data_IF_440602281397
#
_entry.id   IF_440602281397
#
_cell.length_a   1.000
_cell.length_b   1.000
_cell.length_c   1.000
_cell.angle_alpha   90.00
_cell.angle_beta   90.00
_cell.angle_gamma   90.00
#
_symmetry.space_group_name_H-M   'P 1'
#
loop_
_entity.id
_entity.type
_entity.pdbx_description
1 polymer ?
#
# COMPACT_ATOMS: atom_id res chain seq x y z
N UNK A 1 -3.97 -25.41 7.39
CA UNK A 1 -4.11 -24.69 7.62
C UNK A 1 -5.31 -23.86 7.82
N UNK A 2 -5.18 -22.49 8.80
CA UNK A 2 -6.44 -22.16 9.41
C UNK A 2 -7.23 -21.39 8.47
N UNK A 3 -8.64 -21.81 8.93
CA UNK A 3 -9.33 -21.11 8.00
C UNK A 3 -10.40 -19.96 8.99
N UNK A 4 -11.12 -19.15 8.34
CA UNK A 4 -11.12 -18.07 9.14
C UNK A 4 -12.69 -17.67 8.38
N UNK A 5 -14.01 -17.86 9.03
CA UNK A 5 -15.38 -17.83 8.29
C UNK A 5 -15.55 -16.56 8.59
N UNK A 6 -16.64 -15.95 7.29
CA UNK A 6 -17.26 -14.44 7.59
C UNK A 6 -18.25 -14.67 6.83
N UNK A 7 -19.09 -13.66 7.36
CA UNK A 7 -20.45 -13.49 7.43
C UNK A 7 -21.38 -12.80 5.92
N UNK A 8 -19.80 -11.97 4.88
CA UNK A 8 -19.76 -11.55 3.85
C UNK A 8 -18.68 -11.59 3.26
N UNK A 9 -18.79 -12.30 1.99
CA UNK A 9 -17.51 -12.56 1.01
C UNK A 9 -16.82 -11.21 0.53
N UNK A 10 -17.36 -9.86 0.72
CA UNK A 10 -16.38 -8.78 0.46
C UNK A 10 -15.52 -8.55 1.54
N UNK A 11 -16.17 -8.84 2.76
CA UNK A 11 -15.27 -8.91 4.43
C UNK A 11 -14.47 -9.77 4.04
N UNK A 12 -14.35 -11.18 4.09
CA UNK A 12 -13.08 -12.07 3.51
C UNK A 12 -12.07 -11.84 2.39
N UNK A 13 -12.63 -11.21 1.86
CA UNK A 13 -11.86 -10.98 0.33
C UNK A 13 -10.73 -9.29 1.05
N UNK A 14 -11.63 -8.34 1.73
CA UNK A 14 -11.28 -7.69 2.44
C UNK A 14 -9.57 -7.99 3.61
N UNK A 15 -10.21 -9.08 4.17
CA UNK A 15 -9.20 -9.46 5.41
C UNK A 15 -8.04 -10.20 4.64
N UNK A 16 -8.30 -11.20 3.46
CA UNK A 16 -7.27 -11.27 2.79
C UNK A 16 -6.21 -10.36 2.05
N UNK A 17 -6.78 -9.29 1.66
CA UNK A 17 -6.22 -8.16 1.67
C UNK A 17 -5.11 -7.95 1.81
N UNK A 18 -5.48 -7.12 3.18
CA UNK A 18 -4.63 -6.80 4.62
C UNK A 18 -3.46 -7.48 5.21
N UNK A 19 -4.20 -8.67 4.98
CA UNK A 19 -3.12 -10.03 5.29
C UNK A 19 -1.91 -10.22 4.36
N UNK A 20 -2.46 -9.85 3.32
CA UNK A 20 -1.06 -10.22 2.47
C UNK A 20 -0.12 -8.46 2.20
N UNK A 21 -0.83 -7.35 2.70
CA UNK A 21 0.13 -6.10 2.87
C UNK A 21 0.80 -6.58 4.48
N UNK A 22 0.34 -6.84 5.53
CA UNK A 22 1.04 -7.04 6.46
C UNK A 22 1.80 -8.36 6.26
N UNK A 23 1.56 -9.96 5.96
CA UNK A 23 2.63 -10.45 6.00
C UNK A 23 3.75 -10.50 4.54
N UNK A 24 3.50 -9.85 3.59
CA UNK A 24 4.06 -9.94 2.91
C UNK A 24 3.65 -11.23 1.64
N UNK A 25 3.21 -12.02 2.06
CA UNK A 25 2.54 -13.46 1.19
C UNK A 25 0.39 -13.15 0.86
N UNK A 26 0.70 -13.85 -0.21
CA UNK A 26 -0.77 -13.45 -0.77
C UNK A 26 -1.60 -14.32 0.13
N UNK A 27 -2.80 -13.18 0.53
CA UNK A 27 -4.03 -13.79 1.29
C UNK A 27 -4.94 -14.49 0.47
N UNK A 28 -5.49 -15.04 1.08
CA UNK A 28 -5.95 -16.14 0.34
C UNK A 28 -7.74 -16.65 0.85
N UNK A 29 -9.02 -15.64 0.21
CA UNK A 29 -10.50 -15.80 0.19
C UNK A 29 -10.74 -16.84 -1.09
N UNK A 30 -12.07 -17.74 -0.05
CA UNK A 30 -12.83 -18.39 -0.90
C UNK A 30 -14.17 -18.05 -0.70
N UNK A 31 -14.62 -17.55 -2.19
CA UNK A 31 -16.28 -17.71 -2.36
C UNK A 31 -17.04 -18.64 -2.68
N UNK A 32 -18.51 -18.64 -2.51
CA UNK A 32 -19.30 -19.36 -3.61
C UNK A 32 -19.42 -18.56 -4.83
N UNK A 33 -19.49 -19.56 -5.87
CA UNK A 33 -20.06 -18.64 -7.26
C UNK A 33 -21.04 -17.71 -7.58
N UNK A 34 -21.11 -17.02 -8.64
CA UNK A 34 -22.05 -15.59 -8.92
C UNK A 34 -22.37 -14.80 -8.04
N UNK A 35 -23.17 -14.71 -7.20
CA UNK A 35 -23.40 -14.04 -6.06
C UNK A 35 -22.40 -13.84 -5.03
N UNK A 36 -21.69 -14.72 -4.86
CA UNK A 36 -20.45 -14.71 -3.36
C UNK A 36 -19.45 -13.64 -4.66
N UNK A 37 -19.23 -14.45 -5.59
CA UNK A 37 -18.15 -14.11 -6.08
C UNK A 37 -18.21 -12.72 -6.54
N UNK A 38 -19.13 -12.34 -6.48
CA UNK A 38 -19.75 -10.44 -6.91
C UNK A 38 -19.67 -9.79 -6.30
N UNK A 39 -20.11 -10.12 -4.63
CA UNK A 39 -19.94 -9.97 -3.11
C UNK A 39 -18.34 -9.30 -3.23
N UNK A 40 -17.16 -10.26 -3.34
CA UNK A 40 -15.84 -9.94 -3.25
C UNK A 40 -15.06 -9.53 -4.50
N UNK A 41 -15.93 -8.72 -5.29
CA UNK A 41 -15.09 -7.98 -6.42
C UNK A 41 -14.52 -6.55 -6.36
N UNK A 42 -15.65 -6.15 -5.60
CA UNK A 42 -14.91 -4.79 -5.02
C UNK A 42 -13.77 -5.10 -4.40
N UNK A 43 -13.66 -5.64 -3.35
CA UNK A 43 -12.23 -6.24 -2.82
C UNK A 43 -11.62 -6.44 -3.36
N UNK A 44 -11.27 -7.26 -4.11
CA UNK A 44 -10.40 -7.81 -5.18
C UNK A 44 -9.58 -6.45 -6.13
N UNK A 45 -10.73 -6.29 -6.60
CA UNK A 45 -10.53 -4.55 -7.06
C UNK A 45 -9.41 -3.64 -6.43
N UNK A 46 -9.77 -3.32 -5.52
CA UNK A 46 -9.40 -2.41 -4.01
C UNK A 46 -8.15 -3.10 -3.73
N UNK A 47 -7.90 -4.32 -3.67
CA UNK A 47 -6.88 -5.44 -3.35
C UNK A 47 -5.80 -5.19 -4.91
N UNK A 48 -6.05 -5.28 -5.88
CA UNK A 48 -5.19 -4.71 -6.67
C UNK A 48 -4.66 -2.96 -7.33
N UNK A 49 -5.62 -2.27 -6.62
CA UNK A 49 -5.58 -0.83 -7.02
C UNK A 49 -4.26 -0.15 -5.86
N UNK A 50 -4.44 -1.26 -4.41
CA UNK A 50 -3.95 -0.65 -3.31
C UNK A 50 -2.39 -1.38 -3.17
N UNK A 51 -2.24 -2.91 -4.12
CA UNK A 51 -1.22 -3.45 -4.45
C UNK A 51 -0.81 -4.17 -3.22
N UNK A 52 -1.97 -4.85 -2.75
CA UNK A 52 -1.96 -6.00 -2.03
C UNK A 52 -1.68 -7.15 -2.26
N UNK A 53 -0.99 -8.06 -2.32
CA UNK A 53 -0.69 -9.27 -2.98
C UNK A 53 -2.09 -10.29 -1.89
N UNK A 54 -3.30 -10.73 -3.15
CA UNK A 54 -3.99 -12.05 -2.88
C UNK A 54 -4.41 -12.85 -4.12
N UNK A 55 -5.19 -14.06 -3.57
CA UNK A 55 -5.96 -14.98 -4.05
C UNK A 55 -7.01 -14.70 -3.86
N UNK A 56 -8.03 -14.52 -4.71
CA UNK A 56 -9.78 -14.91 -4.72
C UNK A 56 -9.82 -16.20 -5.99
N UNK A 57 -10.53 -17.10 -4.86
CA UNK A 57 -10.92 -18.06 -5.19
C UNK A 57 -12.59 -18.56 -5.01
N UNK A 58 -12.99 -18.82 -6.50
CA UNK A 58 -14.33 -19.62 -6.17
C UNK A 58 -14.66 -20.71 -6.80
N UNK A 59 -15.49 -21.25 -6.88
CA UNK A 59 -16.58 -22.26 -7.91
C UNK A 59 -17.16 -21.65 -9.03
N UNK A 60 -17.13 -21.75 -9.98
CA UNK A 60 -17.78 -21.72 -11.47
C UNK A 60 -18.84 -22.77 -12.50
N UNK A 61 -19.62 -22.52 -12.94
CA UNK A 61 -20.14 -23.17 -13.57
C UNK A 61 -19.61 -23.68 -15.00
N UNK A 62 -19.79 -24.69 -15.53
CA UNK A 62 -18.98 -25.39 -16.52
C UNK A 62 -18.68 -24.37 -17.81
N UNK A 63 -17.99 -24.33 -18.05
CA UNK A 63 -17.87 -23.92 -19.90
C UNK A 63 -18.61 -24.23 -20.71
N UNK A 64 -19.08 -25.51 -21.19
CA UNK A 64 -19.91 -25.96 -21.90
C UNK A 64 -21.37 -25.82 -21.85
N UNK A 65 -21.99 -25.01 -20.16
CA UNK A 65 -23.16 -24.01 -19.65
C UNK A 65 -22.85 -23.05 -20.09
N UNK A 66 -21.83 -22.45 -19.94
CA UNK A 66 -21.70 -21.06 -19.66
C UNK A 66 -21.17 -20.27 -21.23
N UNK A 67 -20.37 -20.91 -21.95
CA UNK A 67 -20.58 -20.56 -23.73
C UNK A 67 -21.44 -20.66 -24.41
N UNK A 68 -22.66 -21.51 -23.96
CA UNK A 68 -23.59 -21.61 -25.03
C UNK A 68 -25.13 -21.31 -24.22
N UNK A 69 -25.22 -20.24 -22.65
CA UNK A 69 -26.00 -19.71 -22.39
C UNK A 69 -26.85 -20.73 -21.78
N UNK A 70 -26.84 -21.62 -21.34
CA UNK A 70 -27.76 -22.80 -21.16
C UNK A 70 -28.66 -22.32 -20.36
N UNK A 71 -28.31 -21.45 -19.05
CA UNK A 71 -28.65 -21.59 -18.07
C UNK A 71 -28.54 -22.67 -16.71
N UNK A 72 -27.39 -22.06 -16.05
CA UNK A 72 -27.26 -22.63 -14.91
C UNK A 72 -27.36 -22.15 -13.76
N UNK A 73 -27.73 -22.59 -12.27
CA UNK A 73 -27.70 -22.14 -11.17
C UNK A 73 -26.07 -21.67 -10.76
N UNK A 74 -26.37 -19.99 -10.52
CA UNK A 74 -25.73 -18.68 -10.49
C UNK A 74 -24.69 -19.39 -11.50
N UNK A 75 -25.08 -19.17 -12.65
CA UNK A 75 -24.81 -19.52 -14.05
C UNK A 75 -24.12 -17.88 -14.41
N UNK A 76 -22.76 -17.64 -14.38
CA UNK A 76 -22.26 -16.19 -14.58
C UNK A 76 -20.59 -16.51 -15.14
N UNK A 77 -20.52 -15.78 -16.11
CA UNK A 77 -18.86 -16.00 -16.98
C UNK A 77 -18.06 -14.73 -15.40
N UNK A 78 -17.63 -15.76 -14.92
CA UNK A 78 -16.86 -14.86 -13.75
C UNK A 78 -15.48 -15.06 -14.15
N UNK A 79 -14.59 -15.46 -15.21
CA UNK A 79 -13.39 -15.25 -15.64
C UNK A 79 -13.39 -14.26 -16.38
N UNK A 80 -14.37 -14.03 -16.74
CA UNK A 80 -14.12 -12.79 -17.99
C UNK A 80 -14.38 -11.15 -17.16
N UNK A 81 -15.39 -11.06 -16.43
CA UNK A 81 -15.61 -10.64 -15.40
C UNK A 81 -14.48 -10.21 -14.36
N UNK A 82 -13.60 -10.84 -13.87
CA UNK A 82 -12.66 -10.69 -12.65
C UNK A 82 -11.45 -10.26 -14.06
N UNK A 83 -11.01 -10.28 -15.00
CA UNK A 83 -10.38 -9.75 -16.00
C UNK A 83 -9.83 -8.52 -15.58
N UNK A 84 -10.80 -7.50 -15.89
CA UNK A 84 -10.13 -5.72 -15.49
C UNK A 84 -10.07 -5.60 -14.78
N UNK A 85 -10.26 -6.38 -13.39
CA UNK A 85 -10.60 -5.94 -11.90
C UNK A 85 -9.05 -6.20 -11.13
N UNK A 86 -8.71 -7.70 -11.76
CA UNK A 86 -8.11 -8.09 -10.88
C UNK A 86 -6.22 -7.80 -11.79
N UNK A 87 -5.19 -8.08 -11.24
CA UNK A 87 -3.53 -8.51 -12.11
C UNK A 87 -3.61 -9.37 -13.12
N UNK A 88 -4.74 -10.82 -12.49
CA UNK A 88 -4.64 -11.88 -13.70
C UNK A 88 -5.81 -12.52 -12.75
N UNK A 89 -6.47 -13.23 -14.06
CA UNK A 89 -7.45 -14.37 -13.48
C UNK A 89 -6.98 -15.20 -14.64
N UNK A 90 -6.83 -16.88 -13.84
CA UNK A 90 -7.22 -18.39 -14.68
C UNK A 90 -7.68 -18.82 -13.98
N UNK A 91 -8.52 -20.14 -15.29
CA UNK A 91 -9.49 -20.53 -15.37
C UNK A 91 -8.93 -22.06 -15.03
N UNK A 92 -9.37 -23.18 -14.13
CA UNK A 92 -8.60 -23.97 -13.89
C UNK A 92 -9.31 -25.25 -14.53
N UNK A 93 -9.32 -25.95 -16.23
CA UNK A 93 -10.08 -26.66 -16.03
C UNK A 93 -9.86 -27.93 -16.10
N UNK A 94 -9.08 -28.47 -15.83
CA UNK A 94 -8.61 -30.05 -15.37
C UNK A 94 -7.65 -29.46 -14.09
N UNK A 95 -8.07 -30.77 -13.14
CA UNK A 95 -7.46 -30.86 -11.26
C UNK A 95 -6.21 -31.04 -11.71
N UNK A 96 -5.39 -31.82 -12.59
CA UNK A 96 -4.02 -32.08 -12.76
C UNK A 96 -3.28 -30.64 -12.50
N UNK A 97 -3.97 -29.91 -13.56
CA UNK A 97 -3.32 -28.37 -12.95
C UNK A 97 -3.42 -27.76 -12.33
N UNK A 98 -4.10 -28.03 -11.15
CA UNK A 98 -4.18 -27.00 -9.58
C UNK A 98 -3.26 -26.62 -9.09
N UNK A 99 -2.16 -27.56 -8.85
CA UNK A 99 -0.71 -26.76 -8.51
C UNK A 99 -0.03 -26.28 -9.26
N UNK A 100 -0.05 -26.26 -10.45
CA UNK A 100 0.62 -24.84 -11.59
C UNK A 100 -0.57 -23.63 -11.17
N UNK A 101 -1.64 -23.63 -11.07
CA UNK A 101 -2.28 -22.76 -10.95
C UNK A 101 -2.12 -21.84 -9.95
N UNK A 102 -2.24 -22.61 -8.77
CA UNK A 102 -1.96 -21.90 -7.21
C UNK A 102 -0.09 -21.78 -7.52
N UNK A 103 0.85 -22.05 -8.25
CA UNK A 103 2.15 -21.54 -8.01
C UNK A 103 2.16 -20.20 -8.79
N UNK A 104 1.44 -20.20 -10.03
CA UNK A 104 1.00 -19.37 -11.05
C UNK A 104 0.59 -17.98 -10.21
N UNK A 105 -0.57 -18.34 -9.63
CA UNK A 105 -1.44 -17.20 -8.51
C UNK A 105 -0.68 -16.21 -7.97
N UNK A 106 0.21 -17.14 -6.81
CA UNK A 106 1.30 -16.91 -5.94
C UNK A 106 2.42 -15.84 -6.57
N UNK A 107 3.17 -16.22 -7.58
CA UNK A 107 3.72 -15.71 -8.04
C UNK A 107 3.28 -14.18 -8.98
N UNK A 108 2.01 -14.18 -9.50
CA UNK A 108 1.42 -13.39 -10.36
C UNK A 108 1.06 -12.30 -9.26
N UNK A 109 0.51 -12.67 -7.99
CA UNK A 109 -0.02 -11.68 -6.90
C UNK A 109 1.57 -11.05 -6.55
N UNK A 110 2.18 -11.37 -6.28
CA UNK A 110 3.71 -11.17 -5.65
C UNK A 110 4.51 -10.12 -6.14
N UNK A 111 4.54 -10.65 -8.25
CA UNK A 111 5.68 -9.90 -8.58
C UNK A 111 5.54 -8.72 -9.41
N UNK A 112 6.49 -7.87 -9.78
CA UNK A 112 6.15 -6.63 -10.09
C UNK A 112 5.57 -5.97 -8.60
N UNK A 113 4.86 -4.99 -9.20
CA UNK A 113 3.73 -4.54 -8.19
C UNK A 113 2.77 -5.24 -7.92
N UNK A 114 2.51 -5.23 -6.34
CA UNK A 114 1.38 -6.80 -5.69
C UNK A 114 0.31 -6.54 -6.44
N UNK A 115 -0.34 -7.28 -6.33
CA UNK A 115 -1.84 -7.41 -6.57
C UNK A 115 -3.00 -8.43 -6.32
N UNK A 116 -4.15 -8.18 -6.52
CA UNK A 116 -5.27 -9.09 -6.22
C UNK A 116 -5.01 -10.46 -8.21
N UNK A 117 -5.27 -11.65 -7.47
CA UNK A 117 -5.05 -12.64 -8.45
C UNK A 117 -6.87 -13.57 -8.40
N UNK A 118 -7.40 -13.87 -9.32
CA UNK A 118 -8.58 -14.57 -9.75
C UNK A 118 -8.53 -16.08 -10.30
N UNK A 119 -8.90 -16.95 -9.24
CA UNK A 119 -9.10 -18.46 -9.39
C UNK A 119 -10.07 -18.98 -9.72
N UNK A 120 -10.91 -19.54 -10.87
CA UNK A 120 -11.93 -19.92 -11.40
C UNK A 120 -11.74 -21.32 -11.67
N UNK A 121 -12.51 -21.79 -10.97
CA UNK A 121 -12.42 -23.22 -10.32
C UNK A 121 -14.07 -23.93 -10.95
N UNK A 122 -13.97 -24.15 -12.27
CA UNK A 122 -15.50 -25.05 -12.96
C UNK A 122 -15.58 -26.20 -12.04
N UNK A 123 -16.86 -26.22 -11.72
CA UNK A 123 -17.85 -27.29 -11.31
C UNK A 123 -17.09 -29.09 -11.25
N UNK A 124 -17.27 -29.36 -12.12
CA UNK A 124 -16.53 -30.79 -13.23
C UNK A 124 -14.73 -30.77 -12.65
N UNK A 125 -14.01 -29.49 -12.93
CA UNK A 125 -12.80 -29.61 -12.39
C UNK A 125 -12.53 -29.33 -10.32
N UNK A 126 -13.74 -29.41 -9.63
CA UNK A 126 -13.50 -29.37 -8.40
C UNK A 126 -13.83 -30.73 -7.56
N UNK A 127 -15.26 -31.78 -8.73
CA UNK A 127 -15.52 -32.64 -8.26
C UNK A 127 -14.62 -33.90 -9.32
N UNK A 128 -13.72 -33.85 -10.02
CA UNK A 128 -12.40 -34.80 -10.31
C UNK A 128 -11.82 -35.59 -9.43
N UNK A 129 -10.74 -35.97 -9.59
CA UNK A 129 -10.32 -37.10 -8.87
C UNK A 129 -8.90 -37.26 -9.70
N UNK A 130 -7.48 -36.48 -8.82
CA UNK A 130 -6.25 -36.90 -9.86
C UNK A 130 -5.69 -38.34 -9.36
N UNK A 131 -5.28 -38.61 -10.05
CA UNK A 131 -3.87 -39.99 -9.49
C UNK A 131 -3.15 -39.29 -8.90
N UNK A 132 -3.00 -40.45 -7.83
CA UNK A 132 -1.69 -40.52 -6.71
C UNK A 132 -0.59 -39.89 -7.15
N UNK A 133 0.08 -40.21 -8.01
CA UNK A 133 1.12 -39.65 -8.85
C UNK A 133 1.15 -38.07 -9.38
N UNK A 134 0.06 -37.31 -9.93
CA UNK A 134 0.14 -36.44 -10.28
C UNK A 134 0.27 -34.91 -9.12
N UNK A 135 0.63 -34.94 -8.54
CA UNK A 135 1.12 -34.16 -7.59
C UNK A 135 2.57 -33.17 -8.15
N UNK A 136 2.61 -33.71 -9.45
CA UNK A 136 3.99 -33.18 -10.16
C UNK A 136 4.11 -31.50 -9.90
N UNK A 137 3.17 -31.07 -9.88
CA UNK A 137 3.33 -29.52 -9.81
C UNK A 137 2.74 -28.96 -8.74
N UNK A 138 2.34 -29.83 -7.28
CA UNK A 138 2.83 -29.64 -6.25
C UNK A 138 4.09 -29.03 -5.80
N UNK A 139 4.26 -27.49 -5.68
CA UNK A 139 5.94 -27.27 -5.40
C UNK A 139 5.89 -25.75 -4.20
N UNK A 140 6.68 -25.34 -3.59
CA UNK A 140 6.99 -24.36 -3.39
C UNK A 140 7.34 -23.29 -4.23
N UNK A 141 6.80 -22.09 -4.69
CA UNK A 141 7.14 -20.83 -5.22
C UNK A 141 8.48 -20.21 -4.93
N UNK A 142 9.86 -20.86 -5.13
CA UNK A 142 10.85 -19.87 -5.04
C UNK A 142 10.89 -18.35 -5.17
N UNK A 143 11.44 -17.83 -4.62
CA UNK A 143 11.42 -16.31 -4.33
C UNK A 143 10.96 -15.73 -5.32
N UNK A 144 8.92 -15.72 -4.69
CA UNK A 144 7.95 -15.02 -6.12
C UNK A 144 8.11 -13.71 -6.22
N UNK A 145 9.01 -12.93 -5.75
CA UNK A 145 9.04 -11.78 -6.38
C UNK A 145 10.64 -11.01 -6.43
N UNK A 146 11.55 -11.82 -7.20
CA UNK A 146 13.44 -11.25 -7.40
C UNK A 146 13.52 -9.86 -7.27
N UNK A 147 14.20 -9.60 -6.81
CA UNK A 147 14.94 -8.15 -6.50
C UNK A 147 15.54 -7.51 -7.76
N UNK A 148 14.95 -6.61 -8.23
CA UNK A 148 15.86 -5.57 -9.11
C UNK A 148 16.24 -4.64 -8.46
N UNK A 149 16.93 -4.07 -9.52
CA UNK A 149 17.92 -2.92 -8.97
C UNK A 149 18.28 -2.10 -10.52
N UNK A 150 18.41 -0.90 -10.44
CA UNK A 150 18.53 -0.40 -11.91
C UNK A 150 20.37 -0.33 -11.80
N UNK A 151 20.80 0.45 -12.88
CA UNK A 151 22.13 0.64 -13.25
C UNK A 151 22.86 1.72 -12.99
N UNK A 152 23.65 1.69 -12.90
CA UNK A 152 24.87 2.98 -11.92
C UNK A 152 24.63 3.95 -12.18
N UNK A 153 24.46 4.22 -13.47
CA UNK A 153 24.17 5.60 -14.47
C UNK A 153 22.80 6.53 -14.06
N UNK A 154 21.86 5.37 -13.40
CA UNK A 154 20.67 6.01 -12.99
C UNK A 154 20.62 6.57 -11.72
N UNK A 155 21.63 5.48 -10.78
CA UNK A 155 21.97 6.19 -9.12
C UNK A 155 22.15 7.86 -9.67
N UNK A 156 23.38 7.78 -10.25
CA UNK A 156 24.52 8.77 -10.54
C UNK A 156 23.47 9.63 -11.34
N UNK A 157 22.40 9.61 -11.69
CA UNK A 157 21.38 10.78 -11.94
C UNK A 157 20.80 11.22 -10.75
N UNK A 158 20.04 10.01 -9.96
CA UNK A 158 19.71 10.59 -8.84
C UNK A 158 20.60 11.11 -8.28
N UNK A 159 21.91 10.77 -7.74
CA UNK A 159 22.65 12.45 -6.60
C UNK A 159 23.06 13.59 -7.14
N UNK A 160 23.00 13.68 -8.36
CA UNK A 160 23.18 14.63 -9.41
C UNK A 160 22.34 15.55 -8.59
N UNK A 161 20.96 15.08 -8.81
CA UNK A 161 19.68 15.70 -8.83
C UNK A 161 19.46 16.55 -7.35
N UNK A 162 19.99 15.08 -6.54
CA UNK A 162 19.69 15.84 -4.92
C UNK A 162 20.84 16.65 -4.59
N UNK A 163 22.26 15.57 -4.88
CA UNK A 163 23.03 17.09 -4.61
C UNK A 163 23.57 18.64 -4.58
N UNK A 164 22.47 18.59 -6.04
CA UNK A 164 22.40 20.65 -6.08
C UNK A 164 20.65 20.75 -6.02
N UNK A 165 20.19 19.95 -5.37
CA UNK A 165 18.90 20.37 -4.67
C UNK A 165 18.84 21.41 -3.11
N UNK A 166 18.07 22.84 -3.62
CA UNK A 166 18.10 23.82 -2.68
C UNK A 166 17.26 23.62 -1.72
N UNK A 167 16.34 22.63 -1.89
CA UNK A 167 15.21 22.27 -1.29
C UNK A 167 14.71 20.59 -2.10
N UNK A 168 15.38 20.05 -1.38
CA UNK A 168 14.97 18.26 -1.15
C UNK A 168 13.75 18.33 -0.42
N UNK A 169 13.02 17.09 -1.21
CA UNK A 169 11.96 16.49 0.10
C UNK A 169 11.66 15.18 -0.13
N UNK A 170 11.27 14.32 0.51
CA UNK A 170 11.15 12.75 0.35
C UNK A 170 9.37 12.26 0.44
N UNK A 171 9.41 11.86 -0.49
CA UNK A 171 7.52 11.42 0.01
C UNK A 171 7.25 10.10 0.23
N UNK A 172 7.39 9.52 1.28
CA UNK A 172 7.21 7.96 1.37
C UNK A 172 5.92 7.38 1.24
N UNK A 173 6.01 6.75 -0.25
CA UNK A 173 4.54 6.13 0.05
C UNK A 173 3.95 4.61 0.94
N UNK A 174 3.27 3.81 1.04
CA UNK A 174 3.00 2.66 1.20
C UNK A 174 3.77 1.54 0.60
N UNK A 175 4.63 1.63 -0.38
CA UNK A 175 5.38 0.75 -1.08
C UNK A 175 6.66 0.47 -0.31
N UNK A 176 7.17 1.80 0.14
CA UNK A 176 8.15 1.81 1.83
C UNK A 176 8.00 1.09 2.69
N UNK A 177 6.51 0.41 3.20
CA UNK A 177 6.38 -0.09 4.10
C UNK A 177 5.96 -1.41 3.97
N UNK A 178 5.45 -1.86 2.77
CA UNK A 178 5.15 -3.00 2.20
C UNK A 178 6.43 -3.60 2.13
N UNK A 179 7.01 -3.21 1.37
CA UNK A 179 9.01 -3.14 1.03
C UNK A 179 9.39 -3.58 2.53
N UNK A 180 9.27 -3.22 3.50
CA UNK A 180 10.68 -3.55 4.22
C UNK A 180 11.39 -2.66 4.83
N UNK A 181 11.48 -1.48 3.81
CA UNK A 181 12.48 -0.50 3.99
C UNK A 181 12.96 0.69 4.75
N UNK A 182 12.55 0.35 5.73
CA UNK A 182 12.33 0.93 7.24
C UNK A 182 13.93 1.30 7.82
N UNK A 183 14.81 0.41 7.72
CA UNK A 183 16.08 0.39 8.36
C UNK A 183 16.92 1.39 7.22
N UNK A 184 16.47 1.08 5.86
CA UNK A 184 17.24 2.06 4.48
C UNK A 184 16.81 3.66 4.33
N UNK A 185 15.64 3.64 4.80
CA UNK A 185 14.85 4.95 4.96
C UNK A 185 15.17 5.66 5.91
N UNK A 186 14.96 5.46 7.34
CA UNK A 186 15.87 5.76 8.42
C UNK A 186 17.29 6.44 8.08
N UNK A 187 17.99 5.53 7.68
CA UNK A 187 19.45 5.72 7.06
C UNK A 187 20.00 6.76 6.38
N UNK A 188 18.69 6.82 5.30
CA UNK A 188 18.48 7.84 4.01
C UNK A 188 18.57 9.56 4.60
N UNK A 189 17.25 9.27 5.48
CA UNK A 189 16.88 10.49 6.29
C UNK A 189 17.98 10.90 7.52
N UNK A 190 18.71 10.44 8.02
CA UNK A 190 19.44 10.47 9.42
C UNK A 190 20.95 10.65 8.25
N UNK A 191 21.57 10.36 7.39
CA UNK A 191 22.71 10.63 7.04
C UNK A 191 22.22 11.76 5.89
N UNK A 192 20.91 12.13 5.30
CA UNK A 192 21.26 13.45 4.36
C UNK A 192 20.72 14.90 5.14
N UNK A 193 19.65 14.63 6.11
CA UNK A 193 18.87 15.36 6.87
C UNK A 193 17.29 15.72 6.12
N UNK A 194 17.30 15.38 4.89
CA UNK A 194 15.89 15.46 4.03
C UNK A 194 14.87 15.22 4.73
N UNK A 195 14.30 16.39 4.31
CA UNK A 195 13.01 15.97 4.93
C UNK A 195 11.67 15.54 4.17
N UNK A 196 11.59 14.79 4.95
CA UNK A 196 9.84 13.85 4.48
C UNK A 196 8.78 13.99 5.31
N UNK A 197 7.68 13.13 4.17
CA UNK A 197 6.41 13.74 4.11
C UNK A 197 5.80 12.24 3.87
N UNK A 198 5.12 11.34 5.34
CA UNK A 198 4.45 10.16 4.87
C UNK A 198 3.58 9.78 4.20
N UNK A 199 2.93 9.34 3.20
CA UNK A 199 1.35 8.84 2.94
C UNK A 199 1.13 8.33 4.16
N UNK A 200 -0.08 8.02 3.95
CA UNK A 200 -1.24 7.60 5.31
C UNK A 200 -1.10 6.45 5.75
N UNK A 201 -0.71 5.27 4.54
CA UNK A 201 0.08 3.71 5.42
C UNK A 201 1.66 3.81 5.06
N UNK A 202 2.40 4.93 4.97
CA UNK A 202 3.96 4.90 5.23
C UNK A 202 3.70 5.34 6.60
N UNK A 203 3.17 5.97 7.44
CA UNK A 203 3.81 6.70 8.82
C UNK A 203 3.85 5.74 9.51
N UNK A 204 4.93 5.89 10.24
CA UNK A 204 5.83 4.90 11.12
C UNK A 204 7.01 4.07 10.43
N UNK A 205 7.25 4.54 8.96
CA UNK A 205 8.76 3.72 8.23
C UNK A 205 9.35 4.82 8.63
N UNK A 206 9.62 6.12 9.17
CA UNK A 206 10.35 7.01 9.66
C UNK A 206 9.11 7.21 10.88
N UNK A 207 9.19 7.02 12.33
CA UNK A 207 8.70 7.48 13.46
C UNK A 207 8.11 8.76 12.96
N UNK A 208 7.01 9.30 13.38
CA UNK A 208 6.63 10.34 12.91
C UNK A 208 6.75 11.93 13.21
N UNK A 209 6.74 11.58 14.85
CA UNK A 209 7.61 12.62 15.73
C UNK A 209 9.20 12.88 15.56
N UNK A 210 9.79 12.05 14.32
CA UNK A 210 11.03 12.15 13.88
C UNK A 210 11.28 13.92 13.51
N UNK A 211 12.21 14.71 14.50
CA UNK A 211 12.83 15.88 13.76
C UNK A 211 12.93 16.59 12.29
N UNK A 212 13.21 15.05 11.12
CA UNK A 212 12.79 15.56 10.01
C UNK A 212 11.53 15.37 9.49
N UNK A 213 10.45 15.13 10.42
CA UNK A 213 9.16 15.02 9.95
C UNK A 213 8.32 16.57 9.31
N UNK A 214 8.25 16.53 7.76
CA UNK A 214 7.97 17.83 7.08
C UNK A 214 6.44 17.64 7.39
N UNK A 215 5.65 16.63 8.24
CA UNK A 215 4.44 16.27 7.82
C UNK A 215 3.51 17.52 8.33
N UNK A 216 3.68 18.23 9.42
CA UNK A 216 2.50 19.49 9.57
C UNK A 216 2.75 20.55 8.69
N UNK A 217 3.85 20.58 8.14
CA UNK A 217 4.02 21.97 6.99
C UNK A 217 3.84 21.23 5.54
N UNK A 218 3.27 20.17 5.52
CA UNK A 218 3.50 19.51 4.04
C UNK A 218 2.96 20.44 3.06
N UNK A 219 1.95 21.10 2.51
CA UNK A 219 1.58 22.31 1.60
C UNK A 219 2.95 23.44 1.21
N UNK A 220 3.77 23.89 2.43
CA UNK A 220 4.43 24.25 2.87
C UNK A 220 5.94 23.74 1.57
N UNK A 221 5.87 22.92 1.99
CA UNK A 221 7.30 21.68 1.87
C UNK A 221 6.75 21.55 -0.07
N UNK A 222 5.99 20.92 0.26
CA UNK A 222 5.72 20.41 -1.83
C UNK A 222 5.81 21.80 -2.71
N UNK A 223 5.24 22.43 -1.95
CA UNK A 223 5.04 24.28 -3.19
C UNK A 223 6.54 24.79 -2.91
N UNK A 224 7.34 24.47 -2.23
CA UNK A 224 8.85 25.32 -1.93
C UNK A 224 9.53 24.05 -2.85
N UNK A 225 9.58 23.08 -2.96
CA UNK A 225 10.57 21.81 -3.23
C UNK A 225 10.90 21.64 -4.89
N UNK A 226 12.25 21.76 -4.62
CA UNK A 226 12.78 21.75 -5.91
C UNK A 226 13.31 20.41 -6.55
N UNK A 227 13.64 19.98 -5.86
CA UNK A 227 13.83 18.24 -6.19
C UNK A 227 13.07 17.27 -5.26
N UNK A 228 12.33 16.65 -5.26
CA UNK A 228 11.50 15.34 -4.93
C UNK A 228 11.60 14.19 -4.98
N UNK A 229 12.64 13.58 -3.73
CA UNK A 229 12.40 11.85 -4.04
C UNK A 229 11.07 11.34 -3.37
N UNK A 230 10.46 10.47 -4.53
CA UNK A 230 9.77 9.60 -4.26
C UNK A 230 10.11 8.45 -3.96
N UNK A 231 9.67 7.51 -2.63
CA UNK A 231 9.72 5.81 -2.74
C UNK A 231 8.60 5.57 -2.10
N UNK A 232 8.07 4.44 -3.55
CA UNK A 232 7.05 3.86 -3.21
C UNK A 232 5.75 4.72 -3.36
N UNK A 233 6.09 6.04 -3.79
CA UNK A 233 5.20 6.73 -3.88
C UNK A 233 4.61 6.85 -5.25
N UNK A 234 3.39 6.87 -5.74
CA UNK A 234 2.79 7.07 -7.04
C UNK A 234 2.32 9.01 -7.02
N UNK A 235 2.37 9.38 -8.73
CA UNK A 235 2.06 10.87 -8.69
C UNK A 235 0.75 10.68 -9.24
N UNK A 236 -0.48 10.32 -8.38
CA UNK A 236 -2.00 9.86 -8.93
C UNK A 236 -2.82 11.58 -7.74
N UNK A 237 -4.27 11.04 -8.18
CA UNK A 237 -4.90 12.65 -7.35
C UNK A 237 -4.82 12.63 -5.67
N UNK A 238 -4.21 11.46 -4.99
CA UNK A 238 -3.46 11.88 -3.86
C UNK A 238 -2.77 12.63 -3.71
N UNK A 239 -2.18 13.49 -4.66
CA UNK A 239 -0.57 14.15 -4.38
C UNK A 239 -0.72 14.85 -5.91
N UNK A 240 -2.16 15.20 -6.02
CA UNK A 240 -2.84 16.37 -7.11
C UNK A 240 -1.75 16.06 -8.58
N UNK A 241 -1.12 14.65 -8.87
CA UNK A 241 -0.71 14.11 -9.92
C UNK A 241 0.53 15.29 -10.45
N UNK A 242 1.16 15.34 -9.40
CA UNK A 242 2.61 16.21 -9.62
C UNK A 242 2.28 17.66 -10.12
N UNK A 243 0.91 18.21 -9.74
CA UNK A 243 1.15 19.39 -10.36
C UNK A 243 0.94 20.87 -9.66
N UNK A 244 0.95 21.82 -10.07
CA UNK A 244 0.70 22.94 -8.87
C UNK A 244 -0.69 23.09 -8.84
N UNK A 245 -1.01 23.28 -7.81
CA UNK A 245 -0.24 24.23 -6.76
C UNK A 245 0.17 23.92 -5.27
N UNK A 246 0.32 22.51 -5.73
CA UNK A 246 0.97 21.64 -4.68
C UNK A 246 2.60 21.18 -4.93
N UNK A 247 2.63 21.25 -6.03
CA UNK A 247 3.94 21.30 -5.74
C UNK A 247 4.55 22.33 -6.77
N UNK A 248 5.17 23.02 -6.76
CA UNK A 248 6.46 23.43 -7.37
C UNK A 248 6.46 23.29 -9.13
N UNK A 249 5.86 24.08 -9.96
CA UNK A 249 6.07 23.95 -11.47
C UNK A 249 7.68 23.35 -11.55
N UNK A 250 8.81 23.84 -11.21
CA UNK A 250 10.22 23.89 -11.82
C UNK A 250 10.20 22.90 -11.14
N UNK A 251 9.66 21.69 -10.49
CA UNK A 251 10.16 20.87 -8.89
C UNK A 251 10.48 19.57 -10.18
N UNK A 252 11.92 19.00 -9.78
CA UNK A 252 12.30 18.01 -10.35
C UNK A 252 11.76 16.61 -9.66
N UNK A 253 11.76 15.47 -9.90
CA UNK A 253 11.72 13.59 -9.79
C UNK A 253 12.09 12.96 -9.71
N UNK A 254 12.90 12.53 -8.71
CA UNK A 254 13.19 10.62 -8.47
C UNK A 254 12.32 10.01 -8.34
N UNK A 255 12.18 9.04 -8.74
CA UNK A 255 11.38 8.23 -8.50
C UNK A 255 11.54 6.46 -8.59
N UNK A 256 11.52 6.28 -6.75
CA UNK A 256 12.01 4.71 -6.70
C UNK A 256 10.68 3.94 -6.79
N UNK A 257 10.82 3.09 -7.78
CA UNK A 257 9.11 2.13 -7.86
C UNK A 257 9.46 1.06 -8.43
N UNK A 258 8.82 -0.50 -8.18
CA UNK A 258 9.06 -1.51 -8.93
C UNK A 258 8.68 -1.96 -9.99
N UNK A 259 7.43 -0.87 -10.44
CA UNK A 259 6.53 -1.02 -11.67
C UNK A 259 7.25 0.42 -12.80
N UNK A 260 7.95 0.05 -13.94
CA UNK A 260 8.13 1.35 -14.91
C UNK A 260 6.77 2.15 -15.58
N UNK A 261 5.96 1.10 -15.59
CA UNK A 261 4.71 2.09 -15.84
C UNK A 261 4.14 3.09 -14.87
N UNK A 262 4.79 2.77 -13.78
CA UNK A 262 4.26 4.84 -13.01
C UNK A 262 5.31 5.59 -13.58
N UNK A 263 6.63 5.55 -14.03
CA UNK A 263 7.49 6.40 -13.84
C UNK A 263 6.66 7.26 -15.39
N UNK A 264 6.10 8.43 -14.86
CA UNK A 264 5.80 9.46 -16.61
C UNK A 264 4.60 9.48 -16.23
N UNK A 265 3.97 8.37 -15.22
CA UNK A 265 2.29 8.45 -15.67
C UNK A 265 1.34 9.73 -15.59
N UNK A 266 1.75 10.98 -15.12
CA UNK A 266 0.98 11.87 -14.88
C UNK A 266 1.97 13.32 -14.84
N UNK A 267 3.56 13.41 -14.39
CA UNK A 267 4.45 14.03 -14.55
C UNK A 267 5.92 13.18 -14.96
N UNK A 268 6.71 14.07 -15.78
CA UNK A 268 8.21 13.70 -16.05
C UNK A 268 9.02 13.16 -15.02
N UNK A 269 9.37 11.88 -14.99
CA UNK A 269 10.11 11.56 -13.97
C UNK A 269 12.29 12.20 -14.48
N UNK A 270 12.58 12.50 -13.68
CA UNK A 270 14.00 12.70 -14.33
C UNK A 270 15.04 12.39 -14.04
N UNK A 271 14.88 11.21 -12.58
CA UNK A 271 15.66 9.79 -12.06
C UNK A 271 14.80 8.91 -12.50
N UNK A 272 14.25 8.45 -12.91
CA UNK A 272 13.85 6.90 -12.46
C UNK A 272 14.62 5.67 -12.05
N UNK A 273 14.30 5.11 -10.96
CA UNK A 273 15.18 3.78 -10.38
C UNK A 273 13.68 3.21 -10.10
N UNK A 274 13.94 2.03 -11.15
CA UNK A 274 13.54 0.67 -11.08
C UNK A 274 14.17 0.18 -10.38
N UNK A 275 13.42 -0.76 -9.35
CA UNK A 275 13.83 -1.96 -8.20
C UNK A 275 12.90 -2.11 -7.13
N UNK A 276 13.47 -3.22 -6.54
CA UNK A 276 12.98 -3.61 -5.12
C UNK A 276 13.29 -2.06 -4.37
N UNK A 277 12.60 -2.15 -3.44
CA UNK A 277 12.97 -0.62 -2.80
C UNK A 277 14.30 -0.58 -1.99
N UNK A 278 14.08 -1.44 -1.27
CA UNK A 278 15.13 -1.88 -0.10
C UNK A 278 16.44 -2.04 -0.53
N UNK A 279 16.23 -2.63 -2.08
CA UNK A 279 17.97 -3.01 -2.55
C UNK A 279 18.14 -1.71 -3.37
N UNK A 280 17.20 -0.79 -3.83
CA UNK A 280 17.84 0.40 -4.75
C UNK A 280 18.45 1.41 -3.30
N UNK A 281 17.47 1.24 -2.44
CA UNK A 281 17.48 2.34 -1.48
C UNK A 281 19.26 2.02 -0.84
N UNK A 282 19.69 0.87 -0.62
CA UNK A 282 20.68 0.39 -0.10
C UNK A 282 22.11 0.95 -0.94
N UNK A 283 22.14 0.81 -2.31
CA UNK A 283 22.71 1.24 -3.67
C UNK A 283 22.80 3.04 -3.23
N UNK A 284 21.15 3.58 -3.55
CA UNK A 284 21.56 4.79 -3.66
C UNK A 284 22.13 5.63 -2.19
N UNK A 285 21.91 5.18 -0.65
CA UNK A 285 22.61 5.51 0.45
C UNK A 285 23.81 5.63 0.32
N UNK A 286 24.64 4.39 -0.34
CA UNK A 286 25.75 4.41 -0.25
C UNK A 286 26.34 5.24 -1.42
N UNK A 287 25.78 5.64 -2.28
CA UNK A 287 26.15 6.82 -3.19
C UNK A 287 25.76 7.87 -2.62
N UNK A 288 24.74 8.82 -2.23
CA UNK A 288 24.43 9.72 -1.58
C UNK A 288 25.88 9.48 -0.27
N UNK A 289 26.29 8.96 0.35
CA UNK A 289 27.12 9.12 1.44
C UNK A 289 28.25 9.78 0.63
N UNK A 290 28.79 9.00 -0.02
CA UNK A 290 30.25 9.30 -0.83
C UNK A 290 30.32 10.32 -1.49
N UNK A 291 28.74 11.12 -1.87
CA UNK A 291 29.05 12.35 -2.29
C UNK A 291 28.43 13.20 -1.50
N UNK A 292 28.32 12.65 -0.17
CA UNK A 292 28.64 13.90 0.94
C UNK A 292 27.34 14.55 0.51
N UNK A 293 25.96 14.01 0.31
CA UNK A 293 24.95 15.01 0.47
C UNK A 293 24.41 15.25 1.50
N UNK A 294 23.51 16.60 2.04
CA UNK A 294 22.78 17.08 3.16
C UNK A 294 21.89 17.93 2.30
N UNK A 295 20.89 17.95 3.38
CA UNK A 295 19.82 19.00 3.02
C UNK A 295 20.50 20.48 3.28
N UNK A 296 20.28 21.86 2.94
CA UNK A 296 20.50 23.28 2.90
C UNK A 296 20.03 23.43 4.68
N UNK A 297 20.44 24.01 5.45
CA UNK A 297 20.61 24.50 6.75
C UNK A 297 18.90 25.07 6.55
N UNK A 298 19.36 26.42 5.72
CA UNK A 298 18.23 27.53 5.55
C UNK A 298 16.90 26.82 5.53
N UNK A 299 17.12 25.90 4.56
CA UNK A 299 16.06 25.34 4.24
C UNK A 299 14.77 24.03 5.09
N UNK A 300 15.74 23.71 6.25
CA UNK A 300 15.50 22.76 7.46
C UNK A 300 14.87 24.00 8.63
N UNK A 301 15.23 25.04 8.59
CA UNK A 301 15.09 26.06 9.33
C UNK A 301 13.62 26.59 9.19
N UNK A 302 13.27 26.71 7.52
CA UNK A 302 12.23 27.11 7.30
C UNK A 302 10.95 25.67 7.24
N UNK A 303 11.46 24.96 7.06
CA UNK A 303 10.58 23.85 7.35
C UNK A 303 10.13 23.60 8.95
N UNK A 304 11.06 23.73 9.64
CA UNK A 304 10.67 23.65 11.45
C UNK A 304 9.87 24.83 11.55
N UNK A 305 10.47 25.95 11.12
CA UNK A 305 9.76 27.32 11.57
C UNK A 305 7.76 27.23 10.85
N UNK A 306 7.88 26.50 9.80
CA UNK A 306 6.39 26.26 9.31
C UNK A 306 5.59 24.92 10.20
N UNK A 307 6.50 23.91 10.28
CA UNK A 307 5.96 22.87 11.16
C UNK A 307 4.94 23.71 12.59
N UNK A 308 6.30 24.72 13.41
CA UNK A 308 5.86 24.99 14.78
C UNK A 308 4.53 25.84 14.80
N UNK A 309 4.52 26.64 13.55
CA UNK A 309 3.11 27.46 13.17
C UNK A 309 2.11 26.97 12.92
N UNK A 310 2.25 25.50 12.44
CA UNK A 310 0.77 25.11 12.01
C UNK A 310 0.42 23.93 13.09
N UNK A 311 1.61 23.41 13.86
CA UNK A 311 1.19 22.68 15.28
C UNK A 311 0.55 23.73 16.31
N UNK A 312 0.65 25.05 16.58
CA UNK A 312 0.18 26.29 16.86
C UNK A 312 -1.39 26.55 16.64
N UNK A 313 -1.65 26.11 15.31
CA UNK A 313 -2.84 26.25 15.28
C UNK A 313 -3.56 25.18 15.09
N UNK A 314 -3.09 23.81 15.21
CA UNK A 314 -3.68 22.65 15.37
C UNK A 314 -3.91 22.35 16.59
N UNK A 315 -3.34 22.72 17.63
CA UNK A 315 -3.82 22.52 18.88
C UNK A 315 -4.80 23.55 19.48
N UNK A 316 -4.86 25.13 18.75
CA UNK A 316 -5.83 25.76 19.22
C UNK A 316 -7.46 25.33 18.46
N UNK A 317 -7.06 24.65 17.43
CA UNK A 317 -8.36 24.29 16.89
C UNK A 317 -8.42 22.93 17.65
N UNK A 318 -7.87 21.97 18.46
CA UNK A 318 -8.27 21.14 19.66
C UNK A 318 -9.29 21.58 20.36
N UNK A 319 -8.08 22.53 21.04
CA UNK A 319 -9.34 23.00 22.47
C UNK A 319 -9.88 24.18 22.10
N UNK A 320 -10.37 24.73 20.78
CA UNK A 320 -11.92 25.19 20.37
C UNK A 320 -12.76 23.83 20.07
N UNK A 321 -12.27 22.95 19.83
CA UNK A 321 -12.80 21.79 19.70
C UNK A 321 -13.84 21.27 21.27
N UNK A 322 -12.61 21.32 22.04
CA UNK A 322 -13.11 20.56 23.76
C UNK A 322 -14.11 21.36 24.14
N UNK A 323 -13.73 22.93 23.99
CA UNK A 323 -15.16 23.81 24.63
C UNK A 323 -16.39 23.87 24.08
N UNK A 324 -16.53 22.91 23.08
CA UNK A 324 -18.05 22.89 22.54
C UNK A 324 -18.60 21.76 23.20
N UNK A 325 -20.13 21.89 24.09
CA UNK A 325 -20.91 21.23 24.78
C UNK A 325 -21.05 19.75 23.41
N UNK A 326 -20.98 20.00 22.80
CA UNK A 326 -21.19 18.50 21.42
C UNK A 326 -19.79 17.99 21.09
N UNK A 327 -19.56 16.72 21.46
CA UNK A 327 -18.09 15.98 20.96
C UNK A 327 -17.56 16.14 19.57
N UNK A 328 -16.79 16.82 19.32
CA UNK A 328 -16.39 16.89 17.58
C UNK A 328 -15.33 16.00 17.24
N UNK A 329 -14.91 15.10 15.61
CA UNK A 329 -14.32 14.49 15.77
C UNK A 329 -13.08 14.72 16.40
N UNK A 330 -12.02 15.91 16.79
CA UNK A 330 -10.78 16.36 17.31
C UNK A 330 -11.09 15.77 18.77
N UNK A 331 -12.30 16.32 19.61
CA UNK A 331 -12.12 15.39 21.05
C UNK A 331 -12.34 14.30 21.07
N UNK A 332 -13.17 13.77 19.61
CA UNK A 332 -12.81 11.89 19.93
C UNK A 332 -11.94 10.97 19.44
N UNK A 333 -11.35 12.02 18.98
CA UNK A 333 -9.72 11.14 18.16
C UNK A 333 -8.72 11.50 19.11
N UNK A 334 -8.60 12.18 19.59
CA UNK A 334 -7.72 12.76 20.77
C UNK A 334 -6.89 11.66 21.68
N UNK A 335 -7.94 11.31 22.37
CA UNK A 335 -7.74 10.56 23.41
C UNK A 335 -7.35 8.62 22.85
N UNK A 336 -7.60 9.18 21.73
CA UNK A 336 -7.19 7.56 20.44
C UNK A 336 -5.93 7.80 20.91
N UNK A 337 -5.14 8.85 20.29
CA UNK A 337 -3.67 9.45 19.57
C UNK A 337 -3.04 8.80 20.86
N UNK A 338 -3.57 9.32 22.17
CA UNK A 338 -3.14 9.35 23.50
C UNK A 338 -2.36 7.76 24.12
N UNK A 339 -3.67 7.15 23.84
CA UNK A 339 -3.40 5.30 23.43
C UNK A 339 -2.52 4.77 22.95
N UNK A 340 -2.32 5.28 21.56
CA UNK A 340 -1.32 4.69 20.26
C UNK A 340 0.05 5.32 21.10
N UNK A 341 0.10 6.61 22.04
CA UNK A 341 1.34 6.68 21.77
C UNK A 341 2.09 5.90 23.54
N UNK A 342 0.92 5.70 24.37
CA UNK A 342 1.29 4.73 25.21
C UNK A 342 1.52 3.43 25.53
N UNK A 343 0.96 2.69 23.52
CA UNK A 343 0.49 1.12 23.06
C UNK A 343 0.97 1.49 21.66
N UNK A 344 2.42 1.92 21.44
CA UNK A 344 2.58 2.12 19.98
C UNK A 344 2.90 0.54 19.26
N UNK A 345 2.64 -0.51 20.31
CA UNK A 345 2.23 -2.26 19.35
C UNK A 345 0.72 -1.99 19.03
N UNK A 346 -0.33 -1.27 19.41
CA UNK A 346 -1.26 -1.26 18.87
C UNK A 346 -1.57 -0.95 17.21
N UNK A 347 -2.41 -1.50 16.21
CA UNK A 347 -2.73 -1.18 15.28
C UNK A 347 -3.84 -0.73 14.95
N UNK A 348 -4.32 0.53 14.14
CA UNK A 348 -5.25 1.76 13.82
C UNK A 348 -5.52 1.15 12.45
N UNK A 349 -6.94 0.82 12.31
CA UNK A 349 -7.70 0.47 10.96
C UNK A 349 -8.58 1.94 11.15
N UNK A 350 -8.48 2.70 9.99
CA UNK A 350 -9.06 4.15 9.40
C UNK A 350 -10.22 3.85 8.19
N UNK A 351 -11.70 4.57 7.97
CA UNK A 351 -11.90 4.55 7.20
C UNK A 351 -12.95 5.44 6.98
N UNK A 352 -13.70 5.87 6.05
CA UNK A 352 -14.82 7.12 5.69
C UNK A 352 -13.90 8.20 5.42
N UNK A 353 -14.54 9.55 5.31
CA UNK A 353 -13.96 10.68 5.09
C UNK A 353 -13.03 11.78 6.36
N UNK A 354 -14.38 12.08 7.06
CA UNK A 354 -13.64 12.58 8.32
C UNK A 354 -12.54 11.82 8.95
N UNK A 355 -13.18 10.59 9.65
CA UNK A 355 -12.66 9.90 10.04
C UNK A 355 -10.91 9.36 10.14
N UNK A 356 -11.12 9.23 8.69
CA UNK A 356 -9.98 8.98 8.26
C UNK A 356 -8.67 10.26 7.80
N UNK A 357 -9.21 11.41 7.54
CA UNK A 357 -8.50 12.54 7.04
C UNK A 357 -8.09 13.05 8.99
N UNK A 358 -8.90 13.18 9.83
CA UNK A 358 -8.67 13.71 11.09
C UNK A 358 -7.73 12.95 11.45
N UNK A 359 -8.24 11.80 11.87
CA UNK A 359 -7.16 10.79 12.29
C UNK A 359 -5.66 10.62 11.95
N UNK A 360 -5.50 10.35 10.23
CA UNK A 360 -4.27 10.86 9.51
C UNK A 360 -3.82 11.59 10.56
N UNK A 361 -4.41 13.09 10.36
CA UNK A 361 -3.37 14.73 10.92
C UNK A 361 -3.15 13.90 12.43
N UNK A 362 -3.99 13.59 13.16
CA UNK A 362 -3.98 14.06 14.27
C UNK A 362 -2.71 12.67 15.43
N UNK A 363 -3.13 11.39 14.66
CA UNK A 363 -2.59 10.29 15.60
C UNK A 363 -1.26 9.76 14.40
N UNK A 364 -0.45 10.37 15.41
CA UNK A 364 1.11 9.83 15.05
C UNK A 364 1.58 8.18 15.14
N UNK A 365 2.16 7.81 14.16
CA UNK A 365 2.89 6.11 14.54
C UNK A 365 4.07 6.65 14.47
N UNK A 366 4.58 5.40 15.21
CA UNK A 366 5.58 4.86 15.59
C UNK A 366 6.47 3.58 14.65
N UNK A 367 5.38 3.34 14.28
CA UNK A 367 6.03 1.78 14.12
C UNK A 367 5.52 1.09 12.41
N UNK A 368 6.08 0.99 11.58
CA UNK A 368 5.54 0.71 9.71
C UNK A 368 4.24 -0.06 10.26
N UNK A 369 3.42 -0.28 9.06
CA UNK A 369 2.67 -1.14 8.44
C UNK A 369 1.42 -1.19 10.38
N UNK A 370 1.41 -0.27 10.95
CA UNK A 370 0.73 -0.02 11.90
C UNK A 370 -0.97 0.68 11.95
N UNK A 371 -0.50 1.14 10.86
CA UNK A 371 -2.13 1.62 9.84
C UNK A 371 -2.63 1.50 8.89
N UNK A 372 -3.36 1.09 8.85
CA UNK A 372 -4.16 0.40 7.24
C UNK A 372 -5.56 1.54 7.18
N UNK A 373 -5.49 1.59 5.94
CA UNK A 373 -6.61 2.77 5.57
C UNK A 373 -7.14 2.40 3.81
N UNK A 374 -8.65 2.79 3.69
CA UNK A 374 -8.70 2.42 2.44
C UNK A 374 -7.80 3.17 0.79
N UNK A 375 -6.47 3.16 1.34
CA UNK A 375 -5.41 3.39 0.30
C UNK A 375 -6.01 4.09 -0.89
N UNK A 376 -5.71 4.03 -2.12
CA UNK A 376 -5.50 5.10 -3.58
C UNK A 376 -7.65 4.94 -3.69
N UNK A 377 -8.16 3.72 -3.67
CA UNK A 377 -8.93 3.59 -4.28
C UNK A 377 -10.67 4.23 -3.32
N UNK A 378 -10.35 4.25 -2.28
CA UNK A 378 -10.75 4.80 -1.28
C UNK A 378 -12.53 4.35 -1.09
N UNK A 379 -12.56 2.86 -1.00
CA UNK A 379 -13.59 1.82 -0.99
C UNK A 379 -13.87 1.84 0.73
N UNK A 380 -15.36 1.93 0.91
CA UNK A 380 -15.85 1.77 2.79
C UNK A 380 -16.11 0.77 2.42
N UNK A 381 -16.38 0.10 3.94
CA UNK A 381 -16.36 -1.00 4.17
C UNK A 381 -15.64 -2.24 4.37
N UNK A 382 -14.06 -1.40 4.64
CA UNK A 382 -13.28 -2.20 4.32
C UNK A 382 -13.05 -2.57 5.78
N UNK A 383 -12.85 -1.57 6.60
CA UNK A 383 -12.04 -1.51 8.16
C UNK A 383 -12.52 -2.82 8.70
N UNK A 384 -13.88 -3.06 8.73
CA UNK A 384 -13.71 -4.47 9.49
C UNK A 384 -13.30 -5.52 9.23
N UNK A 385 -12.76 -5.98 8.41
CA UNK A 385 -11.79 -7.07 6.97
C UNK A 385 -10.38 -6.71 7.24
N UNK A 386 -10.33 -5.53 7.10
CA UNK A 386 -8.64 -4.92 7.79
C UNK A 386 -8.16 -5.28 9.51
N UNK A 387 -9.36 -5.12 10.11
CA UNK A 387 -9.05 -5.03 11.44
C UNK A 387 -8.90 -6.41 12.01
N UNK A 388 -9.52 -7.72 11.25
CA UNK A 388 -9.66 -8.79 12.09
C UNK A 388 -8.01 -9.28 11.51
N UNK A 389 -7.77 -8.91 9.77
CA UNK A 389 -6.65 -9.06 9.51
C UNK A 389 -5.53 -8.80 10.47
N UNK A 390 -5.70 -7.92 10.59
CA UNK A 390 -4.60 -7.07 11.13
C UNK A 390 -4.35 -7.71 12.98
N UNK A 391 -5.82 -8.07 13.22
CA UNK A 391 -5.92 -8.86 15.08
C UNK A 391 -5.25 -10.29 14.52
N UNK A 392 -5.41 -10.94 13.62
CA UNK A 392 -5.48 -12.45 13.75
C UNK A 392 -3.85 -12.65 13.01
N UNK A 393 -3.32 -12.00 12.41
CA UNK A 393 -1.82 -11.91 11.51
C UNK A 393 -1.01 -11.43 12.67
N UNK A 394 -1.14 -10.39 13.54
CA UNK A 394 -0.01 -10.01 14.51
C UNK A 394 -0.61 -10.19 15.85
N UNK A 395 -1.53 -10.77 16.25
CA UNK A 395 -1.76 -10.92 17.52
C UNK A 395 -2.14 -9.71 18.67
N UNK A 396 -2.15 -8.79 18.17
CA UNK A 396 -1.98 -7.37 18.47
C UNK A 396 -2.98 -6.69 18.72
N UNK A 397 -3.35 -5.55 19.99
CA UNK A 397 -4.62 -4.81 19.58
C UNK A 397 -4.83 -3.59 18.42
N UNK A 398 -5.79 -3.78 18.20
CA UNK A 398 -6.66 -3.14 16.74
C UNK A 398 -7.42 -2.11 17.43
N UNK A 399 -7.10 -0.94 16.94
CA UNK A 399 -8.39 0.19 16.99
C UNK A 399 -9.08 0.54 15.70
N UNK A 400 -10.75 0.30 15.27
CA UNK A 400 -10.82 0.47 14.33
C UNK A 400 -11.76 2.06 14.04
N UNK A 401 -11.74 2.97 13.24
CA UNK A 401 -12.40 4.29 13.17
C UNK A 401 -12.98 4.44 12.05
N UNK A 402 -14.15 4.06 12.00
CA UNK A 402 -15.05 3.99 10.78
C UNK A 402 -16.14 4.65 10.58
#
# INVERSE_FOLDING_TARGET
MKFYEFRREDAAVDAAAAAGFLTGKPGVALTVSAPGFLNGLTALAEATKNCFPMIMISGSSDRHIIDLDRGDYEGLDQYNVAKPLCKAAYRVDRAEDMGLAVARAVRTAMSGRPGGVYLDLPAATVADTVAQKSDAHIYEVVDPAPKQLPLDDAIERAVELLKNAKHPAIILGKGSAYARSEAEVRELVTKTGIPFLPMSMAKGVVPDDSPSSAASARPFTLGQADVVLLIGARLNWMLSNGEAPLFNEDAKFVQVDIDATEFDSNRKIDAPLQGDITSVLQKLNAALEKADVKAPQDWLDSIKNACEANNEKFTKRIAASEAKPTLGFYSAIEPINDLMQKHPDTYIVSEGANTLDIGRNLIGMQKPRHRLDTGTWGVMGVGLGYAIAAAVETGKKVISLL
#
